data_IF_328639336616
#
_entry.id   IF_328639336616
#
_cell.length_a   1.000
_cell.length_b   1.000
_cell.length_c   1.000
_cell.angle_alpha   90.00
_cell.angle_beta   90.00
_cell.angle_gamma   90.00
#
_symmetry.space_group_name_H-M   'P 1'
#
loop_
_entity.id
_entity.type
_entity.pdbx_description
1 polymer ?
#
# COMPACT_ATOMS: atom_id res chain seq x y z
N UNK A 1 -11.79 0.62 9.53
CA UNK A 1 -11.27 1.26 8.44
C UNK A 1 -10.27 2.64 8.52
N UNK A 2 -9.19 2.11 8.49
CA UNK A 2 -8.15 3.38 8.24
C UNK A 2 -8.05 4.21 6.99
N UNK A 3 -7.42 5.33 6.80
CA UNK A 3 -6.75 5.65 6.00
C UNK A 3 -5.08 6.10 6.16
N UNK A 4 -4.70 4.78 6.02
CA UNK A 4 -3.01 4.72 6.44
C UNK A 4 -2.75 3.72 5.05
N UNK A 5 -1.20 3.50 5.37
CA UNK A 5 -0.69 2.98 3.94
C UNK A 5 -0.69 1.35 4.35
N UNK A 6 -0.75 1.23 6.13
CA UNK A 6 -0.58 0.08 6.49
C UNK A 6 -1.22 0.03 7.88
N UNK A 7 -1.77 -0.89 8.34
CA UNK A 7 -2.06 -0.84 10.08
C UNK A 7 -1.72 -2.42 10.31
N UNK A 8 -1.20 -2.55 11.52
CA UNK A 8 -0.70 -3.91 12.36
C UNK A 8 -1.78 -3.83 13.58
N UNK A 9 -2.01 -4.98 13.45
CA UNK A 9 -2.73 -5.62 15.17
C UNK A 9 -1.83 -6.35 16.30
N UNK A 10 -1.39 -6.25 16.96
CA UNK A 10 -0.61 -7.19 18.02
C UNK A 10 -1.26 -6.94 19.39
N UNK A 11 -0.77 -8.29 19.76
CA UNK A 11 -1.59 -8.60 21.45
C UNK A 11 -1.10 -7.48 22.10
N UNK A 12 -1.53 -7.22 22.99
CA UNK A 12 -1.10 -6.04 24.25
C UNK A 12 -2.16 -6.25 25.87
N UNK A 13 -1.67 -5.99 26.71
CA UNK A 13 -2.35 -5.82 27.45
C UNK A 13 -2.76 -4.93 28.00
N UNK A 14 -3.21 -3.32 27.50
CA UNK A 14 -4.10 -2.62 27.78
C UNK A 14 -4.60 -2.32 25.95
N UNK A 15 -5.63 -1.65 25.80
CA UNK A 15 -5.94 -0.60 23.82
C UNK A 15 -4.94 0.18 24.10
N UNK A 16 -3.69 0.16 23.11
CA UNK A 16 -3.45 1.29 22.85
C UNK A 16 -2.68 1.83 20.92
N UNK A 17 -2.52 2.73 20.71
CA UNK A 17 -2.58 2.75 19.08
C UNK A 17 -0.95 3.85 19.48
N UNK A 18 -0.08 3.52 18.22
CA UNK A 18 1.36 3.78 17.54
C UNK A 18 1.32 4.06 16.38
N UNK A 19 1.51 5.04 16.16
CA UNK A 19 2.05 6.04 15.02
C UNK A 19 3.27 6.38 14.75
N UNK A 20 3.42 5.71 13.36
CA UNK A 20 4.40 6.64 12.79
C UNK A 20 4.57 6.82 11.45
N UNK A 21 5.43 7.72 10.85
CA UNK A 21 5.45 7.49 9.33
C UNK A 21 5.91 6.47 8.66
N UNK A 22 5.40 6.00 7.68
CA UNK A 22 5.97 4.61 6.84
C UNK A 22 7.60 5.05 6.51
N UNK A 23 8.61 4.12 6.80
CA UNK A 23 9.82 4.31 5.77
C UNK A 23 10.07 3.62 4.10
N UNK A 24 8.68 3.26 3.55
CA UNK A 24 8.52 2.95 2.41
C UNK A 24 8.58 4.29 1.56
N UNK A 25 8.69 3.85 0.48
CA UNK A 25 8.44 5.13 -0.59
C UNK A 25 6.94 5.12 -1.24
N UNK A 26 6.61 6.35 -1.71
CA UNK A 26 5.26 6.92 -1.79
C UNK A 26 5.24 6.61 -3.34
N UNK A 27 4.03 5.62 -3.78
CA UNK A 27 3.48 5.28 -5.17
C UNK A 27 2.92 6.38 -6.00
N UNK A 28 3.78 7.44 -6.92
CA UNK A 28 2.91 8.09 -7.46
C UNK A 28 1.57 8.02 -7.78
N UNK A 29 1.14 6.88 -7.90
CA UNK A 29 -0.52 6.36 -8.16
C UNK A 29 -1.68 6.49 -7.61
N UNK A 30 -0.93 5.71 -6.60
CA UNK A 30 -1.80 5.73 -5.44
C UNK A 30 -1.59 6.28 -4.10
N UNK A 31 -0.47 6.88 -3.92
CA UNK A 31 -0.27 7.74 -2.84
C UNK A 31 0.11 6.67 -2.10
N UNK A 32 -0.11 5.39 -1.61
CA UNK A 32 0.58 4.79 -0.70
C UNK A 32 1.68 4.41 -0.54
N UNK A 33 2.55 4.52 0.77
CA UNK A 33 3.89 4.04 0.68
C UNK A 33 3.97 2.22 1.03
N UNK A 34 4.80 2.32 0.07
CA UNK A 34 5.02 0.70 -0.01
C UNK A 34 6.63 0.35 -0.35
N UNK A 35 6.82 -1.16 -0.20
CA UNK A 35 8.16 -1.37 -0.48
C UNK A 35 8.23 -2.01 -1.46
N UNK A 36 7.50 -2.42 -2.15
CA UNK A 36 7.14 -2.47 -3.87
C UNK A 36 7.21 -1.50 -4.80
N UNK A 37 7.31 -0.15 -4.37
CA UNK A 37 7.72 0.51 -5.63
C UNK A 37 9.01 0.39 -6.46
N UNK A 38 8.73 0.62 -7.75
CA UNK A 38 9.48 0.16 -8.47
C UNK A 38 10.07 -1.18 -9.02
N UNK A 39 8.97 -2.28 -8.50
CA UNK A 39 9.40 -3.44 -9.06
C UNK A 39 9.37 -4.06 -10.23
N UNK A 40 8.55 -3.02 -11.10
CA UNK A 40 8.90 -3.31 -12.20
C UNK A 40 10.08 -2.07 -13.52
N UNK A 41 10.77 -2.16 -13.46
CA UNK A 41 11.80 -1.72 -14.59
C UNK A 41 11.02 -0.40 -15.40
N UNK A 42 10.06 -0.73 -16.36
CA UNK A 42 8.87 -0.10 -17.01
C UNK A 42 8.84 0.90 -16.30
N UNK A 43 8.23 0.60 -14.97
CA UNK A 43 7.45 1.48 -13.68
C UNK A 43 7.93 1.86 -12.79
N UNK A 44 9.19 2.50 -12.92
CA UNK A 44 10.37 2.58 -11.29
C UNK A 44 9.49 3.41 -10.44
N UNK A 45 8.24 4.28 -10.65
CA UNK A 45 7.55 5.21 -9.59
C UNK A 45 6.57 5.03 -9.21
N UNK A 46 5.94 3.79 -9.46
CA UNK A 46 4.65 3.25 -9.19
C UNK A 46 4.68 1.50 -8.79
N UNK A 47 4.08 1.13 -7.69
CA UNK A 47 3.90 -0.17 -6.90
C UNK A 47 3.53 -1.28 -7.74
N UNK A 48 3.88 -2.33 -7.34
CA UNK A 48 3.02 -4.22 -8.56
C UNK A 48 1.58 -4.07 -8.19
N UNK A 49 0.48 -3.60 -7.18
CA UNK A 49 -0.57 -2.99 -7.33
C UNK A 49 -1.13 -2.15 -8.50
N UNK A 50 -0.45 -1.55 -8.59
CA UNK A 50 -1.13 -0.29 -9.62
C UNK A 50 -0.18 -0.71 -11.01
N UNK A 51 0.83 -1.41 -11.14
CA UNK A 51 1.51 -1.94 -12.52
C UNK A 51 0.24 -3.28 -12.80
N UNK A 52 -0.10 -4.47 -11.88
CA UNK A 52 -0.95 -4.90 -12.31
C UNK A 52 -2.33 -4.47 -12.51
N UNK A 53 -3.07 -3.44 -11.81
CA UNK A 53 -4.17 -2.61 -12.44
C UNK A 53 -4.22 -1.82 -13.59
N UNK A 54 -2.67 -1.24 -13.75
CA UNK A 54 -2.36 -0.84 -15.71
C UNK A 54 -1.97 -1.81 -16.41
N UNK A 55 -1.58 -2.36 -16.42
CA UNK A 55 -0.97 -3.59 -16.93
C UNK A 55 -1.16 -5.20 -17.03
N UNK A 56 -1.46 -5.60 -16.27
CA UNK A 56 -2.02 -7.04 -15.85
C UNK A 56 -3.63 -7.15 -15.47
N UNK A 57 -4.33 -8.20 -15.23
CA UNK A 57 -5.74 -8.66 -14.93
C UNK A 57 -6.26 -7.49 -13.43
N UNK A 58 -5.80 -6.57 -13.14
CA UNK A 58 -5.79 -6.01 -12.04
C UNK A 58 -6.58 -6.87 -10.93
N UNK A 59 -7.10 -5.82 -9.91
CA UNK A 59 -7.97 -6.07 -8.77
C UNK A 59 -9.60 -6.32 -9.11
N UNK A 60 -10.11 -7.12 -8.74
CA UNK A 60 -11.81 -7.83 -8.94
C UNK A 60 -12.12 -6.67 -7.37
N UNK A 61 -12.95 -5.90 -8.47
CA UNK A 61 -13.70 -4.51 -7.88
C UNK A 61 -15.57 -4.68 -8.05
N UNK A 62 -15.90 -5.39 -6.89
CA UNK A 62 -17.33 -5.13 -6.64
C UNK A 62 -18.05 -4.17 -6.43
N UNK A 63 -19.48 -3.46 -6.82
CA UNK A 63 -19.87 -2.52 -6.42
C UNK A 63 -21.35 -3.13 -5.67
N UNK A 64 -21.70 -2.48 -4.20
CA UNK A 64 -22.49 -2.91 -3.51
C UNK A 64 -23.93 -2.40 -4.13
#
# INVERSE_FOLDING_TARGET
MTITSEARVADGDTLAIQVSPSAAVKCERCWHYRDDVGHDPAHPTICGRCTSNLFGAGEIRAVA
#
